data_IF_134117797559
#
_entry.id   IF_134117797559
#
_cell.length_a   1.000
_cell.length_b   1.000
_cell.length_c   1.000
_cell.angle_alpha   90.00
_cell.angle_beta   90.00
_cell.angle_gamma   90.00
#
_symmetry.space_group_name_H-M   'P 1'
#
loop_
_entity.id
_entity.type
_entity.pdbx_description
1 polymer ?
#
# COMPACT_ATOMS: atom_id res chain seq x y z
N UNK A 1 12.51 -7.74 14.90
CA UNK A 1 12.50 -6.64 15.98
C UNK A 1 11.61 -6.16 16.97
N UNK A 2 12.22 -5.97 18.19
CA UNK A 2 11.25 -5.65 19.08
C UNK A 2 10.75 -4.82 19.02
N UNK A 3 9.19 -4.42 18.67
CA UNK A 3 7.93 -3.39 18.89
C UNK A 3 7.89 -2.60 19.86
N UNK A 4 8.56 -1.75 19.60
CA UNK A 4 9.12 -0.44 20.53
C UNK A 4 7.41 0.15 20.87
N UNK A 5 6.72 -0.43 22.25
CA UNK A 5 5.70 0.13 22.61
C UNK A 5 5.96 1.22 23.07
N UNK A 6 4.59 2.66 22.91
CA UNK A 6 3.93 3.73 23.64
C UNK A 6 3.03 3.75 24.25
N UNK A 7 3.12 4.21 25.95
CA UNK A 7 1.66 4.28 26.29
C UNK A 7 1.03 5.61 26.31
N UNK A 8 -0.54 4.97 25.94
CA UNK A 8 -1.74 6.33 25.93
C UNK A 8 -0.90 7.67 26.71
N UNK A 9 -0.41 7.81 28.10
CA UNK A 9 -0.07 8.76 28.30
C UNK A 9 1.59 9.44 27.63
N UNK A 10 2.11 9.04 27.52
CA UNK A 10 3.49 9.24 26.96
C UNK A 10 2.71 9.34 25.15
N UNK A 11 1.84 8.97 24.77
CA UNK A 11 1.57 9.56 23.06
C UNK A 11 0.83 10.74 23.48
N UNK A 12 -0.07 10.86 24.63
CA UNK A 12 -0.67 12.16 24.48
C UNK A 12 0.35 13.49 24.55
N UNK A 13 1.62 13.25 25.29
CA UNK A 13 2.18 14.21 25.83
C UNK A 13 3.51 14.57 24.30
N UNK A 14 3.24 13.30 23.78
CA UNK A 14 4.28 13.51 22.72
C UNK A 14 3.68 14.46 21.41
N UNK A 15 2.54 14.26 21.31
CA UNK A 15 2.12 14.64 19.75
C UNK A 15 0.98 16.00 20.39
N UNK A 16 1.09 16.22 21.77
CA UNK A 16 0.32 17.04 22.01
C UNK A 16 -1.32 17.55 21.34
N UNK A 17 -1.75 15.85 21.62
CA UNK A 17 -3.78 15.65 20.88
C UNK A 17 -4.33 15.71 22.50
N UNK A 18 -5.39 15.95 22.71
CA UNK A 18 -6.23 15.24 23.79
C UNK A 18 -6.79 14.00 23.57
N UNK A 19 -6.87 13.38 24.76
CA UNK A 19 -7.46 11.99 24.51
C UNK A 19 -8.77 12.09 23.62
N UNK A 20 -9.36 13.13 24.13
CA UNK A 20 -10.89 13.42 23.32
C UNK A 20 -10.58 13.08 21.30
N UNK A 21 -9.52 13.68 20.96
CA UNK A 21 -9.30 13.93 19.78
C UNK A 21 -8.46 11.90 19.20
N UNK A 22 -7.70 11.52 20.14
CA UNK A 22 -7.20 10.22 19.94
C UNK A 22 -8.65 8.97 20.06
N UNK A 23 -9.45 9.39 21.01
CA UNK A 23 -10.72 8.61 21.37
C UNK A 23 -12.09 8.92 19.64
N UNK A 24 -12.06 10.26 18.99
CA UNK A 24 -12.74 10.45 17.96
C UNK A 24 -12.43 9.75 16.74
N UNK A 25 -10.52 9.98 16.38
CA UNK A 25 -10.13 9.63 15.43
C UNK A 25 -10.16 7.93 15.51
N UNK A 26 -10.39 7.30 16.77
CA UNK A 26 -10.91 6.07 16.65
C UNK A 26 -11.90 5.60 16.41
N UNK A 27 -12.99 6.41 16.70
CA UNK A 27 -14.18 6.20 16.01
C UNK A 27 -14.59 6.47 14.68
N UNK A 28 -13.60 7.10 14.52
CA UNK A 28 -13.76 7.70 12.58
C UNK A 28 -12.93 6.81 11.90
N UNK A 29 -12.45 6.00 12.52
CA UNK A 29 -11.23 4.85 11.81
C UNK A 29 -9.70 5.08 11.48
N UNK A 30 -9.47 6.08 11.64
CA UNK A 30 -8.15 7.24 11.41
C UNK A 30 -7.02 6.56 11.89
N UNK A 31 -7.18 5.38 12.91
CA UNK A 31 -6.49 5.07 13.51
C UNK A 31 -7.06 3.63 14.13
N UNK A 32 -6.26 2.64 13.10
CA UNK A 32 -6.82 0.88 13.59
C UNK A 32 -6.69 0.53 15.05
N UNK A 33 -8.00 -0.13 15.12
CA UNK A 33 -8.66 -0.68 16.54
C UNK A 33 -7.45 -1.82 16.92
N UNK A 34 -7.01 -2.18 15.79
CA UNK A 34 -5.70 -3.46 16.50
C UNK A 34 -4.19 -2.97 17.09
N UNK A 35 -4.43 -1.27 16.86
CA UNK A 35 -3.22 -0.66 17.51
C UNK A 35 -3.35 0.14 18.95
N UNK A 36 -4.62 -0.73 19.53
CA UNK A 36 -5.17 -0.48 21.11
C UNK A 36 -4.71 -1.51 21.74
N UNK A 37 -3.72 -1.60 22.34
CA UNK A 37 -3.12 -2.38 22.63
C UNK A 37 -2.95 -2.68 24.13
N UNK A 38 -3.89 -3.33 24.87
CA UNK A 38 -4.61 -3.37 26.10
C UNK A 38 -3.50 -4.02 26.78
N UNK A 39 -2.75 -3.76 27.63
CA UNK A 39 -1.80 -4.51 28.98
C UNK A 39 -2.56 -4.10 30.39
N UNK A 40 -1.81 -5.45 30.90
CA UNK A 40 -2.39 -5.15 32.55
C UNK A 40 -0.97 -4.77 33.24
N UNK A 41 -0.89 -3.52 33.87
CA UNK A 41 0.22 -3.22 34.68
C UNK A 41 0.01 -2.91 36.36
N UNK A 42 0.80 -2.80 36.72
CA UNK A 42 0.88 -2.85 38.46
C UNK A 42 -0.62 -2.25 39.16
N UNK A 43 -0.53 -0.63 38.35
CA UNK A 43 -1.79 -0.13 38.48
C UNK A 43 -2.85 0.28 37.94
N UNK A 44 -3.26 -1.11 37.20
CA UNK A 44 -4.53 -1.29 36.47
C UNK A 44 -4.07 -1.99 34.87
N UNK A 45 -5.35 -1.13 34.27
CA UNK A 45 -5.33 -1.79 32.34
C UNK A 45 -4.91 -0.55 32.11
N UNK A 46 -3.57 -0.46 30.78
CA UNK A 46 -3.15 0.84 29.94
C UNK A 46 -3.44 0.43 28.90
N UNK A 47 -3.16 1.55 28.54
CA UNK A 47 -3.22 0.98 26.76
C UNK A 47 -2.15 1.48 25.95
N UNK A 48 -1.48 0.72 25.09
CA UNK A 48 -0.13 1.15 24.68
C UNK A 48 0.14 0.77 23.08
N UNK A 49 0.52 1.46 22.07
CA UNK A 49 0.79 1.95 20.87
C UNK A 49 1.87 1.28 20.27
N UNK A 50 1.77 0.32 18.99
CA UNK A 50 2.93 0.45 18.40
C UNK A 50 3.89 1.96 18.00
N UNK A 51 5.09 2.09 18.24
CA UNK A 51 5.29 3.39 18.79
C UNK A 51 5.70 4.42 17.44
N UNK A 52 6.58 3.92 16.56
CA UNK A 52 6.67 4.49 15.24
C UNK A 52 5.44 4.59 14.42
N UNK A 53 4.20 3.74 14.25
CA UNK A 53 3.37 3.66 13.01
C UNK A 53 1.97 4.75 13.90
N UNK A 54 1.99 4.67 15.11
CA UNK A 54 1.25 5.76 15.94
C UNK A 54 1.51 7.04 15.66
N UNK A 55 2.83 7.96 16.24
CA UNK A 55 3.24 8.77 16.05
C UNK A 55 3.12 9.36 14.75
N UNK A 56 3.98 8.57 13.22
CA UNK A 56 3.42 8.59 11.91
C UNK A 56 2.02 8.97 11.86
N UNK A 57 1.31 7.94 12.45
CA UNK A 57 0.09 8.35 11.94
C UNK A 57 -1.07 9.70 12.29
N UNK A 58 -0.39 9.74 13.38
CA UNK A 58 -0.93 11.46 14.64
C UNK A 58 -0.46 12.39 13.81
N UNK A 59 0.99 12.62 13.54
CA UNK A 59 1.71 13.59 12.64
C UNK A 59 0.75 14.15 11.24
N UNK A 60 0.60 12.41 10.44
CA UNK A 60 -0.53 12.83 9.51
C UNK A 60 -1.56 13.48 9.55
N UNK A 61 -2.44 12.63 10.76
CA UNK A 61 -3.84 13.11 11.05
C UNK A 61 -3.37 14.62 11.06
N UNK A 62 -2.50 15.14 12.20
CA UNK A 62 -2.79 16.57 12.34
C UNK A 62 -2.11 17.67 11.37
N UNK A 63 -1.34 17.15 10.30
CA UNK A 63 -1.00 17.93 9.11
C UNK A 63 -2.19 18.25 8.13
N UNK A 64 -3.15 16.83 7.71
CA UNK A 64 -4.28 17.25 7.35
C UNK A 64 -5.22 17.58 7.65
N UNK A 65 -5.27 17.71 8.98
CA UNK A 65 -6.58 18.13 9.31
C UNK A 65 -7.11 19.79 9.36
N UNK A 66 -5.85 20.50 8.94
CA UNK A 66 -5.53 22.01 8.72
C UNK A 66 -6.08 22.36 7.07
N UNK A 67 -7.02 21.41 6.52
CA UNK A 67 -7.14 21.16 5.51
C UNK A 67 -8.31 20.65 4.74
N UNK A 68 -8.56 19.58 5.57
CA UNK A 68 -9.57 18.30 4.85
C UNK A 68 -10.79 18.10 6.22
N UNK A 69 -12.37 17.43 5.52
CA UNK A 69 -12.84 17.42 6.76
C UNK A 69 -12.41 15.87 7.31
N UNK A 70 -13.10 15.63 8.53
CA UNK A 70 -13.01 14.36 9.70
C UNK A 70 -13.23 12.91 8.43
N UNK A 71 -14.24 13.43 7.76
CA UNK A 71 -14.75 12.62 6.98
C UNK A 71 -14.12 11.84 5.52
N UNK A 72 -13.61 13.05 4.95
CA UNK A 72 -12.07 12.86 3.60
C UNK A 72 -11.23 12.33 4.29
N UNK A 73 -10.61 13.03 5.64
CA UNK A 73 -9.22 11.99 6.46
C UNK A 73 -9.56 10.60 6.83
N UNK A 74 -10.71 10.16 6.59
CA UNK A 74 -11.42 8.45 7.02
C UNK A 74 -11.66 7.79 5.87
N UNK A 75 -11.56 8.12 4.77
CA UNK A 75 -11.50 7.32 3.49
C UNK A 75 -9.83 7.33 2.68
N UNK A 76 -8.86 8.27 3.46
CA UNK A 76 -7.67 8.61 2.97
C UNK A 76 -7.06 7.96 4.05
N UNK A 77 -7.75 7.57 5.28
CA UNK A 77 -6.41 6.52 6.46
C UNK A 77 -6.98 5.55 6.81
N UNK A 78 -8.36 5.11 5.99
CA UNK A 78 -8.70 3.66 6.01
C UNK A 78 -7.75 2.26 5.65
N UNK A 79 -7.57 1.53 6.55
CA UNK A 79 -6.63 0.25 5.84
C UNK A 79 -7.68 -0.78 4.86
N UNK A 80 -9.06 -0.78 4.89
CA UNK A 80 -9.62 -0.58 3.58
C UNK A 80 -9.30 0.29 2.48
N UNK A 81 -8.45 -0.56 1.13
CA UNK A 81 -8.17 -0.04 -0.21
C UNK A 81 -9.00 0.82 -0.41
N UNK A 82 -9.09 1.98 -0.62
CA UNK A 82 -9.79 2.68 -1.45
C UNK A 82 -10.82 2.00 -2.29
N UNK A 83 -12.18 2.56 -1.73
CA UNK A 83 -12.97 2.97 -3.07
C UNK A 83 -12.63 3.85 -4.25
N UNK A 84 -11.86 4.18 -4.63
CA UNK A 84 -10.89 4.71 -5.33
C UNK A 84 -11.32 4.03 -6.81
N UNK A 85 -12.59 4.11 -7.62
CA UNK A 85 -12.89 3.71 -8.32
C UNK A 85 -12.15 4.77 -9.65
N UNK A 86 -11.44 4.30 -10.55
CA UNK A 86 -10.40 5.76 -11.65
C UNK A 86 -10.95 4.93 -12.92
N UNK A 87 -10.82 5.83 -13.86
CA UNK A 87 -11.06 5.55 -15.71
C UNK A 87 -9.70 4.84 -15.74
N UNK A 88 -9.65 4.46 -16.77
CA UNK A 88 -8.34 4.60 -18.09
C UNK A 88 -7.57 5.57 -17.77
N UNK A 89 -8.77 6.84 -18.77
CA UNK A 89 -8.07 7.89 -19.05
C UNK A 89 -7.30 8.58 -17.98
N UNK A 90 -7.98 8.94 -16.14
CA UNK A 90 -7.80 9.24 -15.30
C UNK A 90 -6.19 8.96 -15.36
N UNK A 91 -5.81 7.88 -15.15
CA UNK A 91 -4.66 7.11 -14.90
C UNK A 91 -3.47 7.45 -15.98
N UNK A 92 -3.49 7.32 -17.29
CA UNK A 92 -2.88 7.95 -18.49
C UNK A 92 -2.71 9.24 -18.12
N UNK A 93 -3.48 9.80 -18.20
CA UNK A 93 -3.38 11.60 -17.82
C UNK A 93 -2.94 12.16 -16.87
N UNK A 94 -2.68 11.02 -15.49
CA UNK A 94 -1.84 11.62 -14.28
C UNK A 94 -0.48 10.86 -14.43
N UNK A 95 -0.33 10.66 -15.76
CA UNK A 95 1.07 9.66 -15.97
C UNK A 95 1.61 8.45 -15.17
N UNK A 96 0.05 8.22 -14.27
CA UNK A 96 0.38 6.96 -13.51
C UNK A 96 0.86 5.98 -14.02
N UNK A 97 0.07 5.13 -15.09
CA UNK A 97 0.22 4.22 -16.24
C UNK A 97 0.29 4.84 -17.52
N UNK A 98 0.80 3.86 -18.35
CA UNK A 98 0.98 3.81 -20.02
C UNK A 98 -0.13 3.22 -20.83
N UNK A 99 -0.57 3.72 -21.55
CA UNK A 99 -1.21 2.95 -22.76
C UNK A 99 -0.99 1.02 -22.76
N UNK A 100 0.59 1.39 -23.04
CA UNK A 100 0.74 -0.19 -22.93
C UNK A 100 0.98 -0.61 -21.40
N UNK A 101 0.97 -0.51 -20.53
CA UNK A 101 0.42 -1.35 -19.49
C UNK A 101 -0.76 -1.44 -19.54
N UNK A 102 -1.73 -0.51 -19.63
CA UNK A 102 -3.25 -0.64 -19.86
C UNK A 102 -3.78 -2.45 -20.73
N UNK A 103 -2.88 -1.96 -22.25
CA UNK A 103 -3.22 -3.17 -22.92
C UNK A 103 -2.58 -4.33 -22.14
N UNK A 104 -1.41 -4.28 -21.61
CA UNK A 104 -0.69 -5.69 -20.96
C UNK A 104 -1.94 -6.25 -19.70
N UNK A 105 -2.26 -5.28 -18.93
CA UNK A 105 -3.93 -5.51 -18.03
C UNK A 105 -4.73 -5.72 -19.00
N UNK A 106 -5.19 -6.05 -20.29
CA UNK A 106 -5.95 -6.65 -20.39
C UNK A 106 -7.36 -6.71 -20.23
N UNK A 107 -7.74 -5.77 -19.45
CA UNK A 107 -9.35 -5.87 -19.05
C UNK A 107 -10.25 -4.31 -19.08
N UNK A 108 -9.88 -3.84 -19.73
CA UNK A 108 -10.37 -2.09 -20.20
C UNK A 108 -10.41 -1.70 -21.45
N UNK A 109 -11.18 -0.99 -22.22
CA UNK A 109 -11.43 -0.16 -23.00
C UNK A 109 -11.28 1.12 -22.28
N UNK A 110 -11.07 2.35 -22.74
CA UNK A 110 -10.78 3.42 -22.28
C UNK A 110 -11.96 3.70 -21.08
N UNK A 111 -13.22 3.58 -21.09
CA UNK A 111 -14.14 3.45 -19.75
C UNK A 111 -14.07 2.32 -18.84
N UNK A 112 -13.28 2.49 -19.05
CA UNK A 112 -13.27 0.90 -17.99
C UNK A 112 -13.01 1.60 -16.34
N UNK A 113 -13.66 1.25 -15.25
CA UNK A 113 -13.83 1.67 -13.62
C UNK A 113 -12.74 0.90 -13.10
N UNK A 114 -11.59 1.07 -12.76
CA UNK A 114 -10.24 0.07 -11.97
C UNK A 114 -11.02 -0.10 -10.46
N UNK A 115 -10.67 -1.48 -10.17
CA UNK A 115 -11.08 -0.91 -8.29
C UNK A 115 -9.35 -1.42 -7.79
N UNK A 116 -9.43 -1.00 -6.77
CA UNK A 116 -8.01 -0.60 -5.63
C UNK A 116 -6.87 -1.70 -6.45
N UNK A 117 -8.02 -3.16 -6.05
CA UNK A 117 -6.38 -4.08 -6.75
C UNK A 117 -5.97 -3.85 -8.01
N UNK A 118 -7.01 -3.33 -8.85
CA UNK A 118 -6.52 -3.06 -10.59
C UNK A 118 -5.42 -2.35 -10.58
N UNK A 119 -5.33 -0.94 -10.05
CA UNK A 119 -4.70 0.08 -9.44
C UNK A 119 -3.48 -0.25 -9.23
N UNK A 120 -3.57 -1.12 -8.40
CA UNK A 120 -1.90 -2.03 -7.32
C UNK A 120 -1.37 -2.54 -8.75
N UNK A 121 -2.11 -3.61 -9.17
CA UNK A 121 -1.88 -4.57 -10.18
C UNK A 121 -1.46 -3.37 -11.45
N UNK A 122 -1.69 -2.67 -11.92
CA UNK A 122 -1.45 -1.82 -12.83
C UNK A 122 -0.27 -0.84 -12.93
N UNK A 123 -0.35 -0.04 -11.80
CA UNK A 123 1.38 0.67 -11.06
C UNK A 123 2.61 -0.35 -11.16
N UNK A 124 1.80 -1.52 -10.32
CA UNK A 124 3.46 -2.92 -10.55
C UNK A 124 3.87 -2.97 -12.00
N UNK A 125 2.72 -3.13 -12.60
CA UNK A 125 2.75 -3.05 -14.42
C UNK A 125 3.62 -1.98 -15.15
N UNK A 126 3.37 -1.19 -14.82
CA UNK A 126 4.32 0.14 -15.37
C UNK A 126 5.76 0.09 -14.78
N UNK A 127 5.65 0.42 -13.23
CA UNK A 127 7.21 0.03 -13.30
C UNK A 127 7.86 -1.60 -13.64
N UNK A 128 7.19 -2.52 -13.70
CA UNK A 128 8.16 -3.72 -14.56
C UNK A 128 8.55 -3.16 -16.13
N UNK A 129 7.42 -2.58 -16.40
CA UNK A 129 7.60 -2.56 -17.74
C UNK A 129 8.80 -1.19 -18.23
N UNK A 130 8.38 0.22 -17.42
CA UNK A 130 9.84 1.05 -17.06
C UNK A 130 10.77 1.33 -16.92
N UNK A 131 11.11 -0.40 -15.99
CA UNK A 131 12.84 -1.08 -15.21
C UNK A 131 13.37 -1.75 -17.24
N UNK A 132 12.56 -1.95 -18.04
CA UNK A 132 13.50 -2.35 -19.16
C UNK A 132 13.99 -4.11 -19.10
N UNK A 133 13.82 -4.39 -17.53
CA UNK A 133 14.22 -6.23 -17.42
C UNK A 133 13.21 -7.28 -18.09
N UNK A 134 11.57 -6.81 -18.09
CA UNK A 134 10.87 -7.27 -18.96
C UNK A 134 10.38 -7.09 -19.97
N UNK A 135 9.96 -8.04 -20.82
CA UNK A 135 9.34 -8.08 -21.69
C UNK A 135 7.65 -8.00 -21.66
N UNK A 136 6.91 -7.35 -22.55
CA UNK A 136 5.53 -7.28 -22.71
C UNK A 136 4.94 -8.93 -22.42
N UNK A 137 5.38 -9.78 -23.15
CA UNK A 137 5.35 -11.24 -22.89
C UNK A 137 5.11 -11.29 -21.54
N UNK A 138 6.51 -11.30 -20.61
CA UNK A 138 6.43 -11.40 -19.33
C UNK A 138 5.88 -10.04 -18.56
N UNK A 139 5.28 -9.30 -18.53
CA UNK A 139 4.46 -8.39 -18.00
C UNK A 139 2.96 -9.21 -18.06
N UNK A 140 2.71 -9.76 -19.33
CA UNK A 140 1.33 -10.11 -19.21
C UNK A 140 1.60 -11.65 -18.53
N UNK A 141 2.15 -12.31 -17.94
CA UNK A 141 2.07 -13.03 -17.45
C UNK A 141 2.06 -12.58 -15.69
N UNK A 142 2.97 -11.61 -15.45
CA UNK A 142 2.82 -11.01 -14.46
C UNK A 142 1.29 -10.33 -13.76
N UNK A 143 0.88 -10.11 -14.61
CA UNK A 143 -0.50 -9.48 -14.96
C UNK A 143 -1.66 -10.57 -14.31
N UNK A 144 -1.28 -11.76 -14.92
CA UNK A 144 -1.70 -13.33 -14.63
C UNK A 144 -1.76 -13.41 -13.40
N UNK A 145 -0.75 -13.33 -12.66
CA UNK A 145 -0.32 -13.48 -11.45
C UNK A 145 -1.34 -12.50 -10.59
N UNK A 146 -0.80 -11.52 -10.49
CA UNK A 146 -1.72 -10.34 -9.94
C UNK A 146 -3.26 -10.33 -9.93
N UNK A 147 -4.17 -10.82 -11.06
CA UNK A 147 -5.31 -10.83 -11.16
C UNK A 147 -5.78 -12.01 -10.39
N UNK A 148 -4.84 -13.17 -10.07
CA UNK A 148 -5.54 -14.26 -9.80
C UNK A 148 -5.45 -14.15 -8.08
N UNK A 149 -4.86 -13.50 -7.35
CA UNK A 149 -5.51 -13.38 -6.04
C UNK A 149 -5.60 -12.10 -5.46
N UNK A 150 -6.28 -12.77 -4.01
CA UNK A 150 -7.31 -11.07 -3.83
C UNK A 150 -5.81 -10.16 -3.02
N UNK A 151 -6.50 -8.86 -3.05
CA UNK A 151 -5.69 -8.20 -2.29
C UNK A 151 -5.46 -8.18 -0.97
N UNK A 152 -6.56 -9.28 -0.21
CA UNK A 152 -6.12 -9.46 1.47
C UNK A 152 -4.99 -10.44 1.61
N UNK A 153 -4.73 -11.07 0.71
CA UNK A 153 -3.57 -12.14 0.33
C UNK A 153 -2.35 -11.22 0.70
N UNK A 154 -2.06 -10.37 -0.38
CA UNK A 154 -1.41 -9.22 -0.34
C UNK A 154 -1.35 -8.32 0.58
N UNK A 155 -1.71 -8.61 1.57
CA UNK A 155 -1.33 -7.76 2.69
C UNK A 155 -0.01 -7.80 3.92
N UNK A 156 0.68 -9.38 3.61
CA UNK A 156 1.05 -9.79 4.07
C UNK A 156 2.70 -9.74 3.95
N UNK A 157 3.16 -8.36 3.59
CA UNK A 157 5.01 -8.60 3.16
C UNK A 157 4.80 -9.46 1.79
N UNK A 158 4.22 -9.07 1.16
CA UNK A 158 4.00 -9.99 -0.52
C UNK A 158 5.24 -9.29 -1.58
N UNK A 159 5.85 -10.57 -2.10
CA UNK A 159 6.62 -9.52 -3.06
C UNK A 159 6.12 -10.65 -4.43
N UNK A 160 6.12 -9.31 -5.53
CA UNK A 160 6.18 -10.20 -6.78
C UNK A 160 7.75 -10.69 -7.68
N UNK A 161 7.95 -11.79 -7.79
CA UNK A 161 9.53 -12.11 -7.70
C UNK A 161 9.16 -12.86 -9.66
N UNK A 162 10.09 -12.72 -10.67
CA UNK A 162 10.15 -12.57 -12.13
C UNK A 162 11.52 -13.34 -12.00
N UNK A 163 11.86 -14.59 -12.18
CA UNK A 163 12.12 -15.74 -12.62
C UNK A 163 12.68 -15.57 -13.97
N UNK A 164 14.34 -15.65 -15.00
CA UNK A 164 14.41 -16.47 -15.83
C UNK A 164 15.59 -17.16 -15.85
N UNK A 165 15.33 -18.77 -16.83
CA UNK A 165 16.48 -19.56 -16.68
C UNK A 165 16.37 -20.20 -18.19
N UNK A 166 17.48 -20.04 -18.76
CA UNK A 166 17.59 -20.48 -20.31
C UNK A 166 16.17 -19.45 -21.12
N UNK A 167 16.24 -18.31 -20.79
CA UNK A 167 15.22 -17.67 -21.89
C UNK A 167 13.29 -17.99 -21.48
N UNK A 168 13.43 -18.86 -20.55
CA UNK A 168 12.01 -19.59 -19.53
C UNK A 168 11.47 -18.62 -18.81
N UNK A 169 11.14 -18.04 -18.68
CA UNK A 169 10.63 -17.05 -17.72
C UNK A 169 8.82 -18.03 -16.71
N UNK A 170 9.26 -17.12 -15.15
CA UNK A 170 8.21 -17.63 -14.49
C UNK A 170 7.80 -16.72 -13.45
N UNK A 171 6.98 -16.05 -13.06
CA UNK A 171 6.26 -15.32 -12.05
C UNK A 171 5.48 -15.45 -10.94
N UNK A 172 5.94 -15.59 -10.00
CA UNK A 172 4.59 -15.50 -8.68
C UNK A 172 4.74 -14.49 -7.28
N UNK A 173 3.94 -15.03 -6.69
CA UNK A 173 3.87 -13.81 -5.11
C UNK A 173 4.42 -15.23 -4.08
N UNK A 174 5.02 -14.47 -3.77
CA UNK A 174 5.45 -15.13 -2.22
C UNK A 174 5.14 -14.17 -0.84
N UNK A 175 5.62 -14.67 0.07
CA UNK A 175 5.83 -13.58 1.02
C UNK A 175 7.11 -13.30 1.21
N UNK A 176 7.49 -12.41 1.64
CA UNK A 176 8.93 -11.99 1.76
C UNK A 176 9.44 -12.55 2.58
N UNK A 177 10.52 -13.38 1.90
CA UNK A 177 11.49 -14.53 3.19
C UNK A 177 13.08 -13.41 2.36
N UNK A 178 13.82 -13.22 3.52
CA UNK A 178 15.17 -13.03 3.90
C UNK A 178 15.97 -13.77 2.85
N UNK A 179 15.74 -14.51 2.61
CA UNK A 179 16.64 -15.60 1.78
C UNK A 179 15.85 -16.71 1.10
N UNK A 180 16.15 -16.27 -0.46
CA UNK A 180 15.76 -17.68 -1.21
C UNK A 180 16.68 -18.08 -1.99
N UNK A 181 17.04 -19.38 -2.24
CA UNK A 181 18.22 -20.23 -2.78
C UNK A 181 17.55 -20.35 -3.98
N UNK A 182 18.27 -19.95 -5.46
CA UNK A 182 18.16 -20.54 -6.18
C UNK A 182 20.08 -21.51 -6.77
N UNK A 183 19.41 -22.55 -7.89
CA UNK A 183 20.38 -22.79 -8.54
C UNK A 183 21.01 -21.64 -9.39
N UNK A 184 22.15 -22.27 -10.01
CA UNK A 184 23.22 -21.67 -10.35
C UNK A 184 22.87 -20.55 -11.83
N UNK A 185 22.03 -21.14 -12.16
CA UNK A 185 21.05 -20.94 -13.81
C UNK A 185 20.18 -19.99 -13.42
N UNK A 186 19.68 -19.69 -12.51
CA UNK A 186 18.24 -19.02 -12.15
C UNK A 186 18.38 -17.84 -12.31
N UNK A 187 17.92 -16.86 -12.55
CA UNK A 187 18.13 -15.52 -12.90
C UNK A 187 17.19 -14.18 -12.05
N UNK A 188 17.11 -14.21 -11.26
CA UNK A 188 16.37 -13.46 -10.60
C UNK A 188 15.61 -11.17 -11.48
N UNK A 189 14.95 -11.28 -12.28
CA UNK A 189 14.90 -10.26 -13.26
C UNK A 189 14.23 -9.47 -12.26
N UNK A 190 13.29 -9.55 -11.87
CA UNK A 190 12.41 -8.60 -11.16
C UNK A 190 12.42 -8.70 -10.10
N UNK A 191 12.10 -8.19 -8.79
CA UNK A 191 11.68 -8.11 -7.20
C UNK A 191 11.15 -6.94 -6.61
N UNK A 192 9.54 -7.46 -6.92
CA UNK A 192 8.52 -5.97 -6.23
C UNK A 192 7.94 -6.61 -5.03
N UNK A 193 8.61 -5.12 -3.82
CA UNK A 193 7.60 -5.58 -2.56
C UNK A 193 5.96 -4.58 -2.71
N UNK A 194 4.92 -5.49 -3.09
CA UNK A 194 3.80 -5.30 -2.99
C UNK A 194 3.34 -4.39 -2.00
N UNK A 195 3.48 -4.52 -1.01
CA UNK A 195 3.28 -3.33 0.31
C UNK A 195 3.53 -2.40 0.07
N UNK A 196 5.01 -1.97 -0.31
CA UNK A 196 5.26 -0.83 -0.81
C UNK A 196 5.08 -0.04 -2.02
N UNK A 197 5.12 -0.51 -3.06
CA UNK A 197 4.21 -0.48 -4.72
C UNK A 197 2.63 -0.15 -3.92
N UNK A 198 2.00 -0.23 -3.02
CA UNK A 198 0.82 0.54 -2.26
C UNK A 198 1.04 1.44 -1.79
N UNK A 199 2.13 1.75 -0.96
CA UNK A 199 2.16 2.66 -0.52
C UNK A 199 2.32 3.74 -1.35
N UNK A 200 3.24 3.49 -2.29
CA UNK A 200 3.39 4.72 -3.32
C UNK A 200 3.04 5.21 -4.00
N UNK A 201 1.81 4.18 -4.22
CA UNK A 201 0.64 4.39 -5.39
C UNK A 201 0.00 5.52 -4.38
N UNK A 202 -0.39 5.07 -3.29
CA UNK A 202 -1.29 6.07 -2.14
C UNK A 202 -0.79 7.35 -1.74
N UNK A 203 0.69 7.71 -1.81
CA UNK A 203 1.49 8.83 -1.82
C UNK A 203 1.30 9.50 -3.22
N UNK A 204 1.50 8.57 -4.14
CA UNK A 204 1.61 9.55 -5.30
C UNK A 204 -0.22 9.57 -5.69
N UNK A 205 -1.07 9.24 -5.35
CA UNK A 205 -2.10 9.87 -5.28
C UNK A 205 -2.56 11.02 -4.69
N UNK A 206 -2.21 11.01 -2.76
CA UNK A 206 -2.03 11.63 -2.44
C UNK A 206 -1.28 13.01 -2.27
N UNK A 207 -0.24 13.09 -3.42
CA UNK A 207 0.38 14.41 -3.82
C UNK A 207 -0.39 15.13 -4.62
N UNK A 208 -1.33 14.99 -5.54
CA UNK A 208 -1.57 15.49 -6.93
C UNK A 208 -2.99 16.07 -6.52
N UNK A 209 -3.68 15.47 -5.20
CA UNK A 209 -4.52 15.91 -4.61
C UNK A 209 -4.67 17.85 -4.46
N UNK A 210 -2.85 17.98 -3.97
CA UNK A 210 -2.59 19.57 -3.84
C UNK A 210 -2.43 20.59 -4.80
N UNK A 211 -2.39 19.85 -6.05
CA UNK A 211 -1.79 20.52 -7.48
C UNK A 211 -3.29 20.91 -7.94
N UNK A 212 -4.38 21.34 -7.58
CA UNK A 212 -5.50 22.07 -8.29
C UNK A 212 -6.46 22.66 -6.77
N UNK A 213 -5.80 22.97 -5.71
CA UNK A 213 -6.32 24.13 -4.89
C UNK A 213 -5.48 25.33 -4.76
#
# INVERSE_FOLDING_TARGET
>A
MEEQLISKKELLEKTSISYGQLYRWKRKNLIPEEWFIRKSTFTGQETFFPREDILKRISMIQKMKENLSLDEMREMLSPKMMDVSMTADDLIHKGLISRTALDVFSEGGENSVFSSRDLLSLYVLEGLLQSGNVSLAEAKMAAGVLKQHDTEEIKKQMELIVLRKLGVTTCFIAAAADSILFESSVKVVERVDLAKASEELKTTYMQEGHQWM
#
